data_IF_488991056757
#
_entry.id   IF_488991056757
#
_cell.length_a   1.000
_cell.length_b   1.000
_cell.length_c   1.000
_cell.angle_alpha   90.00
_cell.angle_beta   90.00
_cell.angle_gamma   90.00
#
_symmetry.space_group_name_H-M   'P 1'
#
loop_
_entity.id
_entity.type
_entity.pdbx_description
1 polymer ?
#
# COMPACT_ATOMS: atom_id res chain seq x y z
N UNK A 1 27.01 25.82 11.46
CA UNK A 1 25.41 24.69 11.20
C UNK A 1 24.88 24.35 12.80
N UNK A 2 24.11 24.43 12.75
CA UNK A 2 23.13 24.14 13.97
C UNK A 2 22.24 22.98 13.64
N UNK A 3 21.87 21.82 13.95
CA UNK A 3 20.89 21.39 13.72
C UNK A 3 19.67 21.48 14.75
N UNK A 4 18.13 21.86 13.83
CA UNK A 4 17.48 22.36 14.86
C UNK A 4 16.45 21.14 15.30
N UNK A 5 16.77 20.21 14.44
CA UNK A 5 15.81 19.28 14.55
C UNK A 5 16.51 17.61 14.13
N UNK A 6 16.81 16.97 14.55
CA UNK A 6 16.74 15.37 14.94
C UNK A 6 15.72 14.54 14.94
N UNK A 7 15.06 13.51 14.15
CA UNK A 7 14.02 12.59 14.22
C UNK A 7 14.17 11.60 13.50
N UNK A 8 14.35 10.19 14.43
CA UNK A 8 14.66 8.92 14.00
C UNK A 8 13.13 7.94 14.36
N UNK A 9 12.82 7.95 13.29
CA UNK A 9 11.55 7.50 13.61
C UNK A 9 11.03 5.56 13.04
N UNK A 10 11.03 4.96 14.36
CA UNK A 10 11.00 3.27 13.53
C UNK A 10 9.79 2.52 13.51
N UNK A 11 10.20 1.81 12.40
CA UNK A 11 9.16 0.81 11.96
C UNK A 11 8.57 0.07 13.53
N UNK A 12 7.15 -0.20 13.42
CA UNK A 12 6.30 -1.05 14.84
C UNK A 12 6.86 -2.72 14.83
N UNK A 13 7.42 -3.37 15.09
CA UNK A 13 7.42 -4.90 14.66
C UNK A 13 5.86 -5.31 15.23
N UNK A 14 5.65 -6.87 14.62
CA UNK A 14 4.48 -7.02 14.43
C UNK A 14 3.82 -7.86 15.97
N UNK A 15 5.19 -7.75 16.81
CA UNK A 15 4.95 -8.03 18.61
C UNK A 15 4.37 -7.11 19.52
N UNK A 16 4.93 -5.80 18.86
CA UNK A 16 4.71 -4.29 19.22
C UNK A 16 3.40 -3.81 18.73
N UNK A 17 2.62 -4.30 17.78
CA UNK A 17 1.27 -3.83 17.46
C UNK A 17 0.37 -4.00 18.86
N UNK A 18 -0.81 -2.93 19.24
CA UNK A 18 -1.87 -3.69 20.44
C UNK A 18 -1.90 -4.50 20.12
N UNK A 19 -3.02 -5.33 21.35
CA UNK A 19 -3.84 -6.38 21.20
C UNK A 19 -4.76 -6.75 20.25
N UNK A 20 -5.15 -7.52 19.64
CA UNK A 20 -6.09 -7.71 18.32
C UNK A 20 -6.00 -6.98 17.18
N UNK A 21 -5.23 -5.65 17.01
CA UNK A 21 -5.02 -5.28 16.27
C UNK A 21 -5.20 -6.10 14.50
N UNK A 22 -4.36 -6.95 14.58
CA UNK A 22 -4.38 -7.67 13.58
C UNK A 22 -5.63 -8.63 12.64
N UNK A 23 -6.15 -9.28 14.24
CA UNK A 23 -7.45 -9.61 14.29
C UNK A 23 -8.39 -9.14 13.60
N UNK A 24 -8.95 -8.05 14.18
CA UNK A 24 -9.84 -6.54 14.29
C UNK A 24 -10.13 -6.14 12.83
N UNK A 25 -8.73 -6.32 12.13
CA UNK A 25 -8.72 -5.46 11.00
C UNK A 25 -8.76 -6.33 9.72
N UNK A 26 -9.07 -8.04 10.18
CA UNK A 26 -8.88 -9.01 9.09
C UNK A 26 -10.71 -9.30 9.97
N UNK A 27 -11.21 -9.17 10.67
CA UNK A 27 -12.48 -9.20 10.99
C UNK A 27 -13.23 -8.14 10.33
N UNK A 28 -12.87 -7.00 10.44
CA UNK A 28 -13.81 -5.90 9.61
C UNK A 28 -13.66 -5.61 8.47
N UNK A 29 -12.74 -6.32 7.71
CA UNK A 29 -12.22 -6.43 6.11
C UNK A 29 -13.34 -7.79 5.90
N UNK A 30 -13.70 -8.56 6.48
CA UNK A 30 -13.97 -10.24 6.16
C UNK A 30 -15.91 -9.46 6.43
N UNK A 31 -16.11 -8.84 7.52
CA UNK A 31 -17.54 -8.89 7.98
C UNK A 31 -18.10 -7.58 7.06
N UNK A 32 -17.33 -6.84 6.48
CA UNK A 32 -17.82 -5.15 5.57
C UNK A 32 -17.86 -6.17 3.98
N UNK A 33 -16.79 -7.28 4.05
CA UNK A 33 -17.29 -7.57 2.26
C UNK A 33 -18.72 -8.24 2.26
N UNK A 34 -18.40 -9.25 3.36
CA UNK A 34 -19.75 -10.33 3.35
C UNK A 34 -20.98 -9.71 3.46
N UNK A 35 -21.03 -8.10 4.70
CA UNK A 35 -22.24 -7.23 4.71
C UNK A 35 -22.97 -6.83 3.04
N UNK A 36 -21.58 -6.55 1.96
CA UNK A 36 -21.79 -6.04 0.89
C UNK A 36 -22.02 -6.86 -0.38
N UNK A 37 -22.61 -8.42 -0.01
CA UNK A 37 -22.12 -9.70 -1.13
C UNK A 37 -23.69 -9.05 -1.74
N UNK A 38 -24.51 -8.44 -0.87
CA UNK A 38 -25.84 -8.20 -2.05
C UNK A 38 -25.70 -6.80 -2.91
N UNK A 39 -25.16 -5.72 -2.60
CA UNK A 39 -25.04 -4.80 -2.90
C UNK A 39 -23.66 -4.97 -4.23
N UNK A 40 -22.75 -5.70 -3.70
CA UNK A 40 -21.98 -6.37 -5.05
C UNK A 40 -23.09 -7.43 -6.38
N UNK A 41 -23.68 -7.96 -5.41
CA UNK A 41 -24.40 -8.84 -6.50
C UNK A 41 -25.89 -7.78 -7.13
N UNK A 42 -26.30 -7.17 -6.74
CA UNK A 42 -26.94 -6.32 -7.65
C UNK A 42 -26.35 -5.10 -8.35
N UNK A 43 -25.42 -4.75 -8.22
CA UNK A 43 -24.63 -4.07 -8.61
C UNK A 43 -23.59 -5.00 -10.44
N UNK A 44 -23.65 -5.94 -9.77
CA UNK A 44 -23.09 -7.59 -11.21
C UNK A 44 -23.98 -7.87 -12.13
N UNK A 45 -25.01 -7.56 -11.17
CA UNK A 45 -26.62 -8.24 -12.38
C UNK A 45 -27.08 -6.97 -13.32
N UNK A 46 -26.83 -5.56 -12.27
CA UNK A 46 -26.98 -4.60 -13.37
C UNK A 46 -25.77 -4.47 -14.38
N UNK A 47 -24.96 -4.57 -14.50
CA UNK A 47 -23.81 -4.15 -15.57
C UNK A 47 -23.99 -5.53 -16.20
N UNK A 48 -24.24 -6.91 -16.15
CA UNK A 48 -24.38 -8.06 -16.68
C UNK A 48 -25.82 -8.96 -16.71
N UNK A 49 -26.97 -8.20 -16.92
CA UNK A 49 -28.60 -8.69 -16.70
C UNK A 49 -28.57 -10.06 -17.44
N UNK A 50 -28.18 -9.94 -18.49
CA UNK A 50 -28.51 -11.20 -19.49
C UNK A 50 -27.21 -11.48 -20.26
N UNK A 51 -27.52 -12.37 -21.12
CA UNK A 51 -26.77 -13.31 -22.05
C UNK A 51 -26.01 -12.39 -22.99
N UNK A 52 -26.68 -11.45 -23.16
CA UNK A 52 -26.51 -9.88 -24.42
C UNK A 52 -25.15 -9.46 -23.75
N UNK A 53 -25.16 -8.88 -22.89
CA UNK A 53 -24.36 -8.54 -22.00
C UNK A 53 -22.95 -9.08 -21.44
N UNK A 54 -23.54 -10.55 -21.28
CA UNK A 54 -22.42 -11.43 -20.84
C UNK A 54 -21.64 -11.63 -22.48
N UNK A 55 -22.04 -11.26 -23.43
CA UNK A 55 -21.48 -11.68 -24.72
C UNK A 55 -20.59 -10.07 -24.91
N UNK A 56 -21.02 -9.35 -24.98
CA UNK A 56 -20.97 -8.33 -25.12
C UNK A 56 -19.37 -7.46 -24.14
N UNK A 57 -19.54 -7.75 -22.63
CA UNK A 57 -18.62 -7.64 -22.00
C UNK A 57 -18.00 -8.79 -21.28
N UNK A 58 -18.36 -9.71 -21.72
CA UNK A 58 -17.35 -10.83 -21.15
C UNK A 58 -16.40 -11.21 -22.43
N UNK A 59 -17.40 -12.14 -23.10
CA UNK A 59 -17.23 -12.85 -24.01
C UNK A 59 -16.11 -12.29 -25.08
N UNK A 60 -16.96 -11.39 -25.76
CA UNK A 60 -16.16 -10.54 -27.08
C UNK A 60 -14.56 -9.77 -26.41
N UNK A 61 -14.53 -9.28 -25.18
CA UNK A 61 -13.58 -8.61 -24.53
C UNK A 61 -12.52 -9.86 -24.77
N UNK A 62 -12.84 -10.64 -24.15
CA UNK A 62 -12.27 -12.03 -23.50
C UNK A 62 -11.56 -13.28 -25.33
N UNK A 63 -12.31 -12.61 -26.02
CA UNK A 63 -11.74 -12.75 -27.22
C UNK A 63 -10.97 -12.09 -28.14
N UNK A 64 -10.43 -10.77 -28.08
CA UNK A 64 -10.27 -10.08 -28.43
C UNK A 64 -8.52 -10.05 -28.03
N UNK A 65 -8.58 -10.29 -26.59
CA UNK A 65 -7.40 -10.12 -25.81
C UNK A 65 -6.61 -11.74 -25.74
N UNK A 66 -7.46 -12.45 -25.70
CA UNK A 66 -7.00 -14.26 -26.01
C UNK A 66 -6.52 -14.28 -28.07
N UNK A 67 -6.51 -13.30 -28.64
CA UNK A 67 -6.17 -13.29 -29.35
C UNK A 67 -4.75 -12.49 -29.62
N UNK A 68 -4.53 -11.71 -28.78
CA UNK A 68 -3.39 -11.24 -28.96
C UNK A 68 -2.26 -11.81 -28.18
N UNK A 69 -2.41 -12.43 -27.51
CA UNK A 69 -1.55 -13.93 -26.92
C UNK A 69 -1.35 -14.98 -27.02
N UNK A 70 -1.30 -15.59 -28.25
CA UNK A 70 -1.31 -16.34 -28.95
C UNK A 70 -0.42 -16.55 -30.22
N UNK A 71 0.71 -17.42 -30.24
CA UNK A 71 1.57 -17.31 -31.25
C UNK A 71 0.92 -17.67 -32.26
N UNK A 72 1.00 -16.91 -33.73
CA UNK A 72 0.09 -17.02 -34.38
C UNK A 72 0.70 -17.82 -35.29
N UNK A 73 2.03 -18.29 -35.80
CA UNK A 73 2.77 -19.07 -36.32
C UNK A 73 2.30 -20.80 -35.57
N UNK A 74 1.97 -21.16 -34.40
CA UNK A 74 1.91 -22.18 -34.23
C UNK A 74 0.77 -22.89 -34.77
N UNK A 75 1.14 -24.21 -35.40
CA UNK A 75 -0.32 -24.99 -36.22
C UNK A 75 -1.82 -25.23 -35.83
N UNK A 76 -1.88 -24.86 -34.60
CA UNK A 76 -3.08 -25.32 -33.82
C UNK A 76 -3.71 -24.04 -33.26
N UNK A 77 -3.16 -23.24 -34.10
CA UNK A 77 -3.86 -21.49 -33.11
C UNK A 77 -5.07 -20.91 -33.49
N UNK A 78 -5.62 -21.66 -34.98
CA UNK A 78 -6.72 -21.31 -35.20
C UNK A 78 -7.92 -22.35 -34.80
N UNK A 79 -7.01 -23.19 -34.25
CA UNK A 79 -8.13 -24.56 -33.43
C UNK A 79 -8.26 -24.26 -32.40
N UNK A 80 -7.40 -23.41 -31.47
CA UNK A 80 -7.44 -23.46 -30.16
C UNK A 80 -8.34 -21.84 -29.86
N UNK A 81 -8.56 -20.66 -31.01
CA UNK A 81 -9.09 -20.05 -30.79
C UNK A 81 -10.38 -20.01 -31.15
N UNK A 82 -10.59 -20.80 -31.91
CA UNK A 82 -12.48 -21.07 -32.39
C UNK A 82 -12.95 -21.98 -31.48
N UNK A 83 -12.08 -22.59 -30.51
CA UNK A 83 -12.45 -23.16 -29.69
C UNK A 83 -13.06 -22.64 -28.42
N UNK A 84 -12.02 -21.32 -27.76
CA UNK A 84 -12.21 -20.79 -26.92
C UNK A 84 -13.76 -20.06 -27.26
N UNK A 85 -13.71 -19.00 -28.50
CA UNK A 85 -14.61 -18.47 -28.98
C UNK A 85 -15.98 -19.25 -28.76
N UNK A 86 -16.04 -20.59 -29.05
CA UNK A 86 -17.56 -21.51 -28.80
C UNK A 86 -17.73 -21.68 -27.39
N UNK A 87 -16.50 -22.15 -27.07
CA UNK A 87 -16.98 -22.20 -25.21
C UNK A 87 -17.26 -20.70 -24.36
N UNK A 88 -16.42 -19.41 -24.78
CA UNK A 88 -16.56 -18.30 -24.11
C UNK A 88 -17.95 -18.18 -24.51
N UNK A 89 -18.34 -17.80 -25.22
CA UNK A 89 -19.62 -17.55 -26.22
C UNK A 89 -20.84 -18.16 -25.60
N UNK A 90 -20.75 -19.83 -24.96
CA UNK A 90 -21.62 -20.48 -24.84
C UNK A 90 -21.73 -20.86 -23.26
N UNK A 91 -20.83 -20.11 -22.70
CA UNK A 91 -20.94 -20.16 -21.40
C UNK A 91 -21.77 -18.59 -20.34
N UNK A 92 -22.50 -17.46 -20.92
CA UNK A 92 -23.60 -16.86 -20.75
C UNK A 92 -24.73 -17.72 -19.68
N UNK A 93 -25.10 -18.86 -19.93
CA UNK A 93 -26.67 -18.99 -19.13
C UNK A 93 -25.72 -19.67 -17.89
N UNK A 94 -24.78 -20.47 -18.05
CA UNK A 94 -23.88 -21.13 -17.23
C UNK A 94 -23.25 -19.82 -15.95
N UNK A 95 -22.68 -19.05 -16.83
CA UNK A 95 -22.31 -17.63 -15.82
C UNK A 95 -23.53 -16.75 -14.57
N UNK A 96 -24.66 -16.54 -15.61
CA UNK A 96 -26.12 -16.34 -15.09
C UNK A 96 -26.13 -16.85 -13.79
N UNK A 97 -26.36 -18.41 -14.06
CA UNK A 97 -26.36 -19.44 -13.13
C UNK A 97 -25.65 -19.53 -11.99
N UNK A 98 -24.11 -19.67 -12.43
CA UNK A 98 -23.52 -19.42 -11.52
C UNK A 98 -22.81 -17.86 -10.33
N UNK A 99 -23.35 -17.05 -10.95
CA UNK A 99 -23.31 -15.60 -10.22
C UNK A 99 -24.39 -15.97 -9.16
N UNK A 100 -25.66 -16.28 -9.48
CA UNK A 100 -26.66 -16.02 -8.20
C UNK A 100 -26.61 -17.32 -7.46
N UNK A 101 -25.11 -18.19 -7.93
CA UNK A 101 -25.34 -19.37 -6.72
C UNK A 101 -23.93 -19.29 -5.58
N UNK A 102 -22.89 -18.38 -6.41
CA UNK A 102 -21.93 -18.08 -5.98
C UNK A 102 -22.28 -16.86 -4.62
N UNK A 103 -23.50 -16.41 -4.90
CA UNK A 103 -23.59 -14.81 -3.97
C UNK A 103 -24.77 -15.27 -3.27
N UNK A 104 -25.73 -16.74 -3.29
CA UNK A 104 -25.96 -16.77 -2.08
C UNK A 104 -25.51 -16.62 -0.79
N UNK A 105 -26.18 -16.94 0.83
CA UNK A 105 -26.03 -17.48 2.06
C UNK A 105 -24.56 -18.59 1.60
N UNK A 106 -23.72 -18.37 2.79
CA UNK A 106 -23.17 -19.47 3.24
C UNK A 106 -22.81 -19.87 1.38
N UNK A 107 -22.59 -18.79 0.35
CA UNK A 107 -21.88 -19.66 -0.84
C UNK A 107 -20.66 -19.09 -1.04
N UNK A 108 -20.24 -19.65 -2.39
CA UNK A 108 -18.98 -19.32 -2.40
C UNK A 108 -17.86 -18.10 -2.31
N UNK A 109 -18.97 -16.71 -2.47
CA UNK A 109 -18.26 -15.42 -2.41
C UNK A 109 -17.82 -15.54 -0.44
N UNK A 110 -18.83 -15.61 0.33
CA UNK A 110 -18.38 -15.63 1.83
C UNK A 110 -17.22 -16.63 2.22
N UNK A 111 -17.24 -17.74 1.54
CA UNK A 111 -16.48 -19.04 1.78
C UNK A 111 -14.99 -18.56 1.38
N UNK A 112 -15.07 -17.74 0.69
CA UNK A 112 -13.81 -17.53 -0.84
C UNK A 112 -13.55 -16.29 0.16
N UNK A 113 -14.13 -14.84 1.17
CA UNK A 113 -13.55 -14.18 1.74
C UNK A 113 -13.27 -14.72 2.69
N UNK A 114 -14.07 -15.22 3.67
CA UNK A 114 -13.33 -16.37 4.89
C UNK A 114 -12.15 -17.11 4.60
N UNK A 115 -12.00 -17.61 3.38
CA UNK A 115 -10.80 -18.46 3.47
C UNK A 115 -9.32 -17.36 2.97
N UNK A 116 -9.84 -16.30 2.60
CA UNK A 116 -8.49 -15.42 1.98
C UNK A 116 -8.15 -14.53 3.24
N UNK A 117 -9.01 -14.43 4.20
CA UNK A 117 -9.02 -13.78 5.51
C UNK A 117 -7.55 -13.65 6.19
N UNK A 118 -6.83 -15.04 6.36
CA UNK A 118 -5.32 -14.87 6.98
C UNK A 118 -4.57 -14.64 5.61
N UNK A 119 -4.71 -14.42 4.23
CA UNK A 119 -4.12 -13.99 3.29
C UNK A 119 -3.78 -12.13 3.36
N UNK A 120 -5.04 -11.86 3.93
CA UNK A 120 -5.57 -10.50 3.52
C UNK A 120 -4.99 -10.05 5.22
N UNK A 121 -4.73 -10.34 5.95
CA UNK A 121 -4.06 -10.25 7.57
C UNK A 121 -2.77 -10.12 7.38
N UNK A 122 -1.93 -11.47 6.71
CA UNK A 122 -0.74 -11.26 6.31
C UNK A 122 0.00 -10.09 5.95
N UNK A 123 -0.82 -9.59 4.33
CA UNK A 123 -0.39 -8.40 3.92
C UNK A 123 -0.78 -7.11 3.98
N UNK A 124 -1.82 -7.14 4.99
CA UNK A 124 -2.09 -5.39 5.41
C UNK A 124 -0.87 -5.13 6.94
N UNK A 125 -0.61 -6.30 7.43
CA UNK A 125 0.34 -6.14 8.06
C UNK A 125 1.66 -5.55 7.99
N UNK A 126 1.90 -5.85 7.08
CA UNK A 126 3.29 -5.27 6.41
C UNK A 126 3.07 -3.48 6.31
N UNK A 127 2.19 -2.86 5.78
CA UNK A 127 1.58 -1.76 5.62
C UNK A 127 1.40 -1.02 7.29
N UNK A 128 0.59 -1.92 7.45
CA UNK A 128 0.41 -1.07 9.09
C UNK A 128 1.84 -0.95 9.93
N UNK A 129 2.78 -1.71 10.13
CA UNK A 129 4.03 -2.26 10.39
C UNK A 129 4.87 -0.51 9.91
N UNK A 130 4.58 0.65 9.32
CA UNK A 130 4.61 2.05 8.64
C UNK A 130 3.83 2.69 9.21
N UNK A 131 2.61 2.29 8.97
CA UNK A 131 1.66 3.67 9.27
C UNK A 131 1.14 3.19 10.46
N UNK A 132 1.05 2.27 10.94
CA UNK A 132 0.14 2.08 12.41
C UNK A 132 -1.43 2.01 11.93
N UNK A 133 -2.15 1.35 13.17
CA UNK A 133 -3.58 1.75 13.10
C UNK A 133 -3.41 3.08 14.45
N UNK A 134 -3.87 4.37 13.37
CA UNK A 134 -3.62 5.70 14.18
C UNK A 134 -4.94 6.07 15.54
N UNK A 135 -5.54 4.77 15.57
CA UNK A 135 -6.72 4.98 16.63
C UNK A 135 -5.80 4.52 17.64
N UNK A 136 -5.16 3.71 17.62
CA UNK A 136 -4.48 2.50 18.29
C UNK A 136 -2.75 3.02 18.76
N UNK A 137 -2.06 2.77 17.78
CA UNK A 137 -0.44 3.16 17.39
C UNK A 137 -0.45 3.90 16.09
N UNK A 138 0.54 4.68 16.14
CA UNK A 138 1.49 5.53 15.55
C UNK A 138 2.41 4.91 14.37
N UNK A 139 2.81 4.55 13.10
CA UNK A 139 3.92 3.65 12.76
C UNK A 139 4.99 5.31 12.02
N UNK A 140 5.90 4.60 11.74
CA UNK A 140 6.85 5.94 11.63
C UNK A 140 6.80 7.06 10.51
N UNK A 141 5.82 6.41 9.42
CA UNK A 141 5.53 7.12 8.19
C UNK A 141 4.74 8.96 8.65
N UNK A 142 3.68 8.69 9.47
CA UNK A 142 3.09 9.65 10.04
C UNK A 142 3.91 10.48 10.99
N UNK A 143 4.49 9.94 11.73
CA UNK A 143 5.68 10.58 12.90
C UNK A 143 6.56 11.49 11.72
N UNK A 144 7.50 10.86 10.84
CA UNK A 144 8.38 11.67 10.00
C UNK A 144 7.47 12.78 8.83
N UNK A 145 6.15 12.69 8.71
CA UNK A 145 5.50 13.76 7.78
C UNK A 145 4.44 14.61 9.13
N UNK A 146 4.69 14.59 9.83
CA UNK A 146 4.43 15.28 11.61
C UNK A 146 5.82 16.28 11.79
N UNK A 147 6.66 15.34 11.55
CA UNK A 147 8.04 16.05 11.58
C UNK A 147 8.17 17.13 10.51
N UNK A 148 8.20 16.74 9.49
CA UNK A 148 8.40 17.34 8.12
C UNK A 148 7.05 18.99 7.89
N UNK A 149 6.39 18.54 8.85
CA UNK A 149 4.99 19.61 9.08
C UNK A 149 5.07 20.54 9.95
N UNK A 150 6.67 20.07 10.67
CA UNK A 150 6.86 21.19 11.99
C UNK A 150 5.58 20.97 13.23
N UNK A 151 5.39 19.66 13.26
CA UNK A 151 4.21 19.49 14.66
C UNK A 151 4.18 18.73 15.84
N UNK A 152 5.28 19.97 16.29
CA UNK A 152 6.02 19.31 17.66
C UNK A 152 5.35 18.39 18.81
N UNK A 153 3.93 19.09 18.81
CA UNK A 153 3.31 18.87 19.68
C UNK A 153 2.58 17.76 19.84
N UNK A 154 2.23 17.69 18.61
CA UNK A 154 1.53 16.09 17.92
C UNK A 154 2.61 14.85 17.83
N UNK A 155 4.04 15.26 17.50
CA UNK A 155 5.40 14.37 17.92
C UNK A 155 5.47 14.01 19.22
N UNK A 156 5.11 15.22 20.68
CA UNK A 156 5.26 14.38 21.65
C UNK A 156 3.94 13.98 22.11
N UNK A 157 2.95 13.85 21.45
CA UNK A 157 2.13 12.59 21.93
C UNK A 157 2.11 11.35 21.23
N UNK A 158 2.54 11.14 20.05
CA UNK A 158 2.88 10.15 19.32
C UNK A 158 3.84 9.29 19.65
N UNK A 159 4.98 9.92 19.89
CA UNK A 159 6.55 9.08 19.78
C UNK A 159 6.27 8.21 20.94
N UNK A 160 6.71 6.94 20.04
CA UNK A 160 7.01 5.05 20.26
C UNK A 160 8.24 5.01 21.54
N UNK A 161 8.45 4.15 21.92
CA UNK A 161 10.05 3.75 22.48
C UNK A 161 11.10 3.28 21.33
N UNK A 162 11.05 3.26 20.26
CA UNK A 162 11.67 2.98 19.22
C UNK A 162 12.07 4.40 18.27
N UNK A 163 11.64 5.48 18.90
CA UNK A 163 11.80 6.51 18.29
C UNK A 163 12.94 7.68 18.97
N UNK A 164 13.38 8.21 18.22
CA UNK A 164 14.54 9.31 19.01
C UNK A 164 14.45 10.59 18.01
N UNK A 165 14.30 12.16 19.39
CA UNK A 165 13.71 12.90 18.94
C UNK A 165 14.77 13.94 19.41
N UNK A 166 15.15 14.81 19.06
CA UNK A 166 16.32 16.22 19.55
C UNK A 166 15.41 17.28 18.80
N UNK A 167 15.83 18.38 19.75
CA UNK A 167 15.46 19.53 19.35
C UNK A 167 13.94 19.53 18.64
N UNK A 168 13.46 20.68 17.89
CA UNK A 168 12.27 21.15 18.31
C UNK A 168 12.01 20.99 16.13
N UNK A 169 10.96 20.29 15.99
CA UNK A 169 10.81 20.17 14.11
C UNK A 169 10.50 22.02 13.90
N UNK A 170 10.88 22.31 12.95
CA UNK A 170 10.09 23.32 12.30
C UNK A 170 9.66 22.62 11.13
N UNK A 171 8.72 23.55 10.31
CA UNK A 171 8.00 22.87 8.69
C UNK A 171 9.06 23.33 7.73
N UNK A 172 9.77 21.81 7.22
CA UNK A 172 10.83 21.31 6.04
C UNK A 172 10.36 21.71 5.08
N UNK A 173 9.54 22.41 4.50
CA UNK A 173 9.27 22.91 2.88
C UNK A 173 8.72 24.36 3.17
N UNK A 174 8.51 24.80 1.87
CA UNK A 174 7.94 26.03 1.37
C UNK A 174 6.52 25.76 2.19
N UNK A 175 5.64 27.16 2.23
CA UNK A 175 4.49 26.95 2.91
C UNK A 175 3.14 26.00 1.54
N UNK A 176 4.21 26.66 0.61
CA UNK A 176 2.95 26.69 -0.94
C UNK A 176 3.51 25.11 -1.30
N UNK A 177 4.28 24.22 -0.37
CA UNK A 177 4.88 23.32 -1.27
C UNK A 177 4.43 21.83 -0.26
N UNK A 178 4.47 22.53 1.18
CA UNK A 178 4.17 21.04 2.08
C UNK A 178 3.48 20.29 1.52
N UNK A 179 2.06 20.64 1.50
CA UNK A 179 1.27 19.79 1.48
C UNK A 179 1.03 18.70 0.42
N UNK A 180 1.82 19.38 -0.87
CA UNK A 180 1.87 18.06 -2.05
C UNK A 180 3.11 17.26 -1.95
N UNK A 181 4.06 18.05 -1.19
CA UNK A 181 5.64 17.23 -0.86
C UNK A 181 5.05 16.25 0.32
N UNK A 182 4.74 16.88 1.45
CA UNK A 182 4.21 15.74 2.23
C UNK A 182 3.30 14.45 1.85
N UNK A 183 2.22 14.41 1.29
CA UNK A 183 1.99 13.89 0.32
C UNK A 183 2.82 12.73 -0.64
N UNK A 184 2.96 13.15 -1.45
CA UNK A 184 4.00 12.55 -1.89
C UNK A 184 5.06 11.56 -1.48
N UNK A 185 5.92 12.20 -0.21
CA UNK A 185 6.80 11.85 0.62
C UNK A 185 5.89 10.63 1.33
N UNK A 186 4.97 10.66 1.79
CA UNK A 186 3.76 9.71 2.61
C UNK A 186 3.74 8.49 2.19
N UNK A 187 3.67 8.41 0.42
CA UNK A 187 3.93 7.02 -0.58
C UNK A 187 4.90 6.57 -0.88
N UNK A 188 5.88 7.23 -0.95
CA UNK A 188 7.31 7.08 -1.04
C UNK A 188 7.79 6.42 0.08
N UNK A 189 7.54 6.94 1.78
CA UNK A 189 7.98 5.97 2.52
C UNK A 189 7.47 4.63 2.48
N UNK A 190 6.07 4.81 2.32
CA UNK A 190 5.33 3.25 2.73
C UNK A 190 5.81 2.41 1.84
N UNK A 191 5.96 3.15 0.41
CA UNK A 191 6.34 1.91 -0.47
C UNK A 191 7.83 1.09 -0.31
N UNK A 192 8.64 2.54 -0.14
CA UNK A 192 10.27 1.86 0.24
C UNK A 192 10.38 0.95 1.48
N UNK A 193 9.84 1.05 2.30
CA UNK A 193 9.83 1.07 3.17
C UNK A 193 9.21 -0.74 3.58
N UNK A 194 7.60 -1.25 2.65
CA UNK A 194 7.09 -2.52 3.01
C UNK A 194 7.91 -2.85 1.90
N UNK A 195 8.53 -2.39 0.75
CA UNK A 195 9.61 -3.46 -0.34
C UNK A 195 10.74 -3.91 0.38
N UNK A 196 11.58 -2.60 0.80
CA UNK A 196 12.60 -3.03 1.56
C UNK A 196 12.62 -4.34 2.49
N UNK A 197 11.53 -4.43 3.72
CA UNK A 197 11.06 -5.44 4.32
C UNK A 197 11.07 -6.68 4.12
N UNK A 198 10.37 -6.95 2.99
CA UNK A 198 10.04 -7.96 1.92
C UNK A 198 11.54 -8.49 1.49
N UNK A 199 12.01 -7.74 1.03
CA UNK A 199 13.37 -8.13 0.45
C UNK A 199 14.40 -8.82 1.53
N UNK A 200 14.09 -7.92 2.57
CA UNK A 200 14.63 -8.31 3.87
C UNK A 200 14.04 -10.04 4.75
N UNK A 201 12.71 -10.26 4.67
CA UNK A 201 12.47 -11.49 4.82
C UNK A 201 13.03 -12.24 3.77
N UNK A 202 12.95 -12.21 2.69
CA UNK A 202 13.41 -13.08 1.62
C UNK A 202 14.73 -13.05 1.38
N UNK A 203 15.46 -12.71 2.73
CA UNK A 203 16.95 -13.10 2.25
C UNK A 203 17.83 -12.08 1.49
N UNK A 204 17.48 -10.66 1.37
CA UNK A 204 18.25 -10.40 0.60
C UNK A 204 18.63 -8.74 1.32
N UNK A 205 19.07 -8.05 0.67
CA UNK A 205 19.71 -7.02 0.73
C UNK A 205 18.92 -5.98 0.73
N UNK A 206 18.52 -5.19 2.45
CA UNK A 206 17.05 -4.08 2.29
C UNK A 206 17.49 -2.62 1.65
N UNK A 207 18.89 -2.62 2.00
CA UNK A 207 19.40 -1.23 1.37
C UNK A 207 19.60 -0.91 -0.19
N UNK A 208 19.50 -1.87 -0.66
CA UNK A 208 19.30 -1.99 -2.25
C UNK A 208 17.71 -1.15 -2.79
N UNK A 209 17.35 -1.52 -1.98
CA UNK A 209 15.78 -0.78 -2.27
C UNK A 209 15.67 0.47 -1.33
N UNK A 210 16.36 0.62 -0.40
CA UNK A 210 16.57 2.27 0.37
C UNK A 210 17.35 3.25 -0.58
N UNK A 211 18.32 2.50 -0.66
CA UNK A 211 19.20 3.67 -1.87
C UNK A 211 18.28 3.75 -2.80
N UNK A 212 17.13 3.55 -3.74
CA UNK A 212 16.75 3.62 -4.88
C UNK A 212 15.77 4.86 -4.44
N UNK A 213 14.99 4.45 -3.52
CA UNK A 213 13.74 5.08 -2.43
C UNK A 213 14.23 6.85 -2.08
N UNK A 214 15.90 6.79 -1.40
CA UNK A 214 16.76 7.88 -1.05
C UNK A 214 16.80 8.59 -2.10
N UNK A 215 17.21 8.07 -3.16
CA UNK A 215 17.32 8.95 -4.13
C UNK A 215 16.21 9.82 -4.58
N UNK A 216 15.30 8.90 -5.03
CA UNK A 216 13.79 10.08 -5.37
C UNK A 216 13.32 11.07 -3.94
N UNK A 217 13.71 10.56 -2.43
CA UNK A 217 13.42 11.35 -1.56
C UNK A 217 14.57 12.58 -1.74
N UNK A 218 15.62 12.36 -1.93
CA UNK A 218 16.64 13.34 -2.00
C UNK A 218 15.96 14.91 -3.31
N UNK A 219 15.71 14.47 -3.85
CA UNK A 219 14.92 15.66 -5.35
C UNK A 219 13.92 16.41 -4.46
N UNK A 220 13.41 16.23 -3.59
CA UNK A 220 12.57 16.78 -2.61
C UNK A 220 13.21 17.80 -1.80
N UNK A 221 14.50 17.24 -1.15
CA UNK A 221 14.88 18.31 -0.32
C UNK A 221 16.13 18.71 -1.07
N UNK A 222 15.55 19.76 -1.65
CA UNK A 222 16.36 20.76 -2.83
C UNK A 222 15.71 22.51 -2.33
N UNK A 223 17.08 23.76 -2.72
CA UNK A 223 16.66 24.44 -2.53
C UNK A 223 15.42 25.46 -3.02
N UNK A 224 14.77 25.09 -3.98
CA UNK A 224 13.58 25.00 -5.05
C UNK A 224 12.81 24.77 -3.95
N UNK A 225 12.72 23.86 -3.13
CA UNK A 225 10.99 23.17 -2.21
C UNK A 225 11.45 23.53 -0.54
N UNK A 226 13.24 23.45 -0.12
CA UNK A 226 12.81 23.39 1.40
C UNK A 226 12.64 25.20 1.55
N UNK A 227 12.42 24.79 2.91
CA UNK A 227 11.94 26.01 3.85
C UNK A 227 13.34 27.28 3.70
N UNK A 228 13.30 28.68 3.45
CA UNK A 228 14.40 29.13 3.35
C UNK A 228 15.14 29.26 4.25
N UNK A 229 14.86 28.91 5.51
CA UNK A 229 15.58 29.05 6.75
C UNK A 229 16.57 27.52 6.90
N UNK A 230 16.21 26.50 6.20
CA UNK A 230 17.06 25.64 6.71
C UNK A 230 17.80 25.23 4.88
N UNK A 231 19.05 24.70 5.99
CA UNK A 231 20.20 24.60 5.13
C UNK A 231 20.05 22.94 3.71
N UNK A 232 19.65 23.09 2.49
CA UNK A 232 19.39 21.94 1.73
C UNK A 232 20.69 20.94 1.49
N UNK A 233 21.92 21.53 2.25
CA UNK A 233 23.01 20.88 1.89
C UNK A 233 23.25 19.27 3.65
N UNK A 234 22.71 19.80 4.60
CA UNK A 234 22.90 19.73 5.94
C UNK A 234 21.30 19.06 6.36
N UNK A 235 20.13 19.21 5.56
CA UNK A 235 19.16 18.57 6.11
C UNK A 235 18.55 17.81 5.27
N UNK A 236 17.88 16.60 5.45
CA UNK A 236 17.44 15.49 4.98
C UNK A 236 16.86 14.65 5.35
N UNK A 237 15.79 13.98 4.76
CA UNK A 237 15.32 12.46 4.50
C UNK A 237 15.92 11.50 4.47
N UNK A 238 15.93 10.57 4.79
CA UNK A 238 16.76 9.35 4.61
C UNK A 238 15.52 8.01 5.32
N UNK A 239 16.27 6.88 4.13
CA UNK A 239 14.94 5.21 4.88
C UNK A 239 16.06 4.85 5.13
N UNK A 240 16.54 4.12 6.44
CA UNK A 240 17.57 3.20 7.04
C UNK A 240 17.00 2.00 7.47
N UNK A 241 18.30 0.84 7.55
CA UNK A 241 17.95 -0.27 8.15
C UNK A 241 19.15 -0.34 9.70
N UNK A 242 18.62 -0.63 10.26
CA UNK A 242 19.55 -0.61 11.77
C UNK A 242 19.58 -1.85 11.95
N UNK A 243 20.61 -2.74 11.12
CA UNK A 243 21.01 -4.00 11.29
C UNK A 243 20.81 -4.64 12.89
N UNK A 244 21.11 -3.73 14.15
CA UNK A 244 21.42 -4.14 15.37
C UNK A 244 20.16 -4.27 16.22
N UNK A 245 19.02 -3.49 15.96
CA UNK A 245 17.72 -3.28 16.11
C UNK A 245 17.07 -4.06 15.28
N UNK A 246 17.12 -4.69 13.69
CA UNK A 246 16.88 -5.03 13.25
C UNK A 246 15.41 -4.21 13.19
N UNK A 247 15.47 -3.11 12.55
CA UNK A 247 14.27 -1.85 12.19
C UNK A 247 14.84 -1.13 11.45
N UNK A 248 13.53 -1.10 10.45
CA UNK A 248 13.51 -0.20 9.18
C UNK A 248 13.13 1.25 10.28
N UNK A 249 13.31 2.38 9.59
CA UNK A 249 13.48 3.70 9.72
C UNK A 249 13.51 4.82 9.05
N UNK A 250 12.58 5.99 9.22
CA UNK A 250 12.73 7.44 8.86
C UNK A 250 13.66 8.42 9.32
N UNK A 251 14.89 8.92 9.04
CA UNK A 251 15.34 9.72 9.46
C UNK A 251 15.16 10.81 9.21
N UNK A 252 14.58 11.77 9.62
CA UNK A 252 14.86 13.30 9.17
C UNK A 252 15.64 14.39 10.33
N UNK A 253 16.38 14.79 9.24
CA UNK A 253 17.37 16.01 9.63
C UNK A 253 16.99 17.47 9.18
N UNK A 254 17.04 18.26 10.16
CA UNK A 254 16.59 19.87 9.92
C UNK A 254 17.99 20.61 10.38
N UNK A 255 18.55 21.41 9.56
CA UNK A 255 19.81 21.88 9.70
C UNK A 255 19.56 23.81 9.62
N UNK A 256 19.94 24.72 10.29
CA UNK A 256 20.18 25.97 9.60
C UNK A 256 21.23 26.29 9.23
N UNK A 257 21.41 27.31 7.97
CA UNK A 257 22.85 27.98 7.32
C UNK A 257 23.95 28.28 8.63
#
# INVERSE_FOLDING_TARGET
MAVVFEGIFGEIKPTELPENTDVDIANDWADILTAKRDKIKARLNEVIPDESAYLSRIAEVAEAEFTNVLNPNYYKTARALRKFRVKVRKGGSAWLANVASAFAEGGRFESGVNANKEKFKNNVIYTLRFTGDMNKVWGCVPKAIHAIQGKAKVLEKVKGSYDSLSGTPVRMFKVEHVSRISAALANIFVEGLVMARMEEEAGGDPNTILDDYNTIIADYVSSTFLDPNLDPANSSITLEYDATGDRLRIHVVQATP
#
